data_IF_133098100985
#
_entry.id   IF_133098100985
#
_cell.length_a   1.000
_cell.length_b   1.000
_cell.length_c   1.000
_cell.angle_alpha   90.00
_cell.angle_beta   90.00
_cell.angle_gamma   90.00
#
_symmetry.space_group_name_H-M   'P 1'
#
loop_
_entity.id
_entity.type
_entity.pdbx_description
1 polymer ?
#
# COMPACT_ATOMS: atom_id res chain seq x y z
N UNK A 1 -28.00 -13.04 -1.76
CA UNK A 1 -27.15 -13.05 -1.54
C UNK A 1 -26.59 -12.66 -1.86
N UNK A 2 -26.91 -12.01 -1.73
CA UNK A 2 -26.14 -12.06 -1.23
C UNK A 2 -25.27 -11.99 -0.57
N UNK A 3 -25.73 -11.73 -0.52
CA UNK A 3 -24.82 -11.46 -0.22
C UNK A 3 -24.46 -11.71 -0.23
N UNK A 4 -24.15 -11.80 -0.19
CA UNK A 4 -23.72 -11.89 0.20
C UNK A 4 -23.07 -11.31 0.01
N UNK A 5 -22.46 -11.73 0.41
CA UNK A 5 -21.91 -11.96 0.42
C UNK A 5 -21.53 -11.49 0.33
N UNK A 6 -21.25 -11.43 0.66
CA UNK A 6 -20.84 -11.02 0.98
C UNK A 6 -20.13 -11.15 1.30
N UNK A 7 -19.82 -11.51 1.51
CA UNK A 7 -18.65 -11.61 1.78
C UNK A 7 -17.88 -11.85 1.21
N UNK A 8 -17.03 -11.06 0.99
CA UNK A 8 -16.16 -11.40 0.74
C UNK A 8 -15.37 -11.01 1.42
N UNK A 9 -13.98 -12.02 1.61
CA UNK A 9 -13.16 -11.99 2.14
C UNK A 9 -12.05 -11.42 2.31
N UNK A 10 -12.01 -10.85 0.60
CA UNK A 10 -11.49 -9.71 0.31
C UNK A 10 -11.92 -8.41 0.56
N UNK A 11 -11.46 -7.39 1.29
CA UNK A 11 -12.70 -6.14 1.58
C UNK A 11 -12.00 -5.18 0.84
N UNK A 12 -11.04 -5.64 0.40
CA UNK A 12 -9.87 -4.47 -0.95
C UNK A 12 -9.69 -4.70 -1.93
N UNK A 13 -10.37 -4.04 -2.82
CA UNK A 13 -10.70 -4.41 -4.25
C UNK A 13 -9.13 -3.60 -5.12
N UNK A 14 -8.34 -4.31 -5.48
CA UNK A 14 -7.29 -3.37 -6.43
C UNK A 14 -7.79 -2.19 -6.99
N UNK A 15 -8.52 -2.29 -7.82
CA UNK A 15 -8.75 -1.19 -8.97
C UNK A 15 -9.62 -0.02 -7.88
N UNK A 16 -10.09 0.02 -6.55
CA UNK A 16 -10.39 1.29 -6.22
C UNK A 16 -9.15 1.76 -5.58
N UNK A 17 -8.16 1.09 -5.90
CA UNK A 17 -6.71 1.75 -5.22
C UNK A 17 -6.20 2.99 -6.30
N UNK A 18 -5.09 3.70 -5.52
CA UNK A 18 -4.36 4.64 -6.66
C UNK A 18 -3.57 3.53 -7.27
N UNK A 19 -3.54 4.37 -9.25
CA UNK A 19 -2.96 3.55 -10.62
C UNK A 19 -1.60 3.24 -9.53
N UNK A 20 -0.75 3.88 -9.05
CA UNK A 20 0.46 3.70 -8.75
C UNK A 20 0.47 2.70 -7.55
N UNK A 21 -0.49 2.26 -6.82
CA UNK A 21 -0.35 1.68 -5.56
C UNK A 21 0.53 0.45 -5.51
N UNK A 22 0.61 -0.39 -6.32
CA UNK A 22 1.11 -1.75 -6.70
C UNK A 22 2.88 -1.27 -6.93
N UNK A 23 2.89 -0.06 -7.64
CA UNK A 23 4.69 0.16 -7.79
C UNK A 23 4.96 1.02 -6.35
N UNK A 24 4.51 1.55 -6.10
CA UNK A 24 4.58 2.07 -4.60
C UNK A 24 4.95 1.14 -3.63
N UNK A 25 4.21 0.37 -3.62
CA UNK A 25 4.08 -1.00 -2.73
C UNK A 25 5.60 -1.84 -2.75
N UNK A 26 5.70 -1.48 -4.19
CA UNK A 26 7.09 -2.46 -4.45
C UNK A 26 8.51 -1.51 -4.00
N UNK A 27 7.91 -0.38 -4.43
CA UNK A 27 8.63 0.49 -3.64
C UNK A 27 9.34 0.64 -2.25
N UNK A 28 8.44 0.40 -1.50
CA UNK A 28 8.69 0.99 0.04
C UNK A 28 9.10 -0.58 0.30
N UNK A 29 8.75 -1.87 -0.09
CA UNK A 29 8.87 -2.97 0.30
C UNK A 29 10.77 -3.12 -0.40
N UNK A 30 11.08 -2.60 -1.33
CA UNK A 30 12.46 -2.95 -2.09
C UNK A 30 13.23 -2.01 -1.29
N UNK A 31 12.92 -0.51 -0.61
CA UNK A 31 13.71 0.25 0.08
C UNK A 31 13.62 -0.02 1.41
N UNK A 32 13.05 -0.78 1.94
CA UNK A 32 12.66 -0.68 3.40
C UNK A 32 12.14 0.51 4.43
N UNK A 33 11.46 0.76 3.51
CA UNK A 33 11.45 2.57 4.29
C UNK A 33 9.96 3.15 3.66
N UNK A 34 9.18 3.02 4.65
CA UNK A 34 7.85 4.00 4.29
C UNK A 34 7.77 5.43 4.07
N UNK A 35 8.44 5.82 3.23
CA UNK A 35 8.30 7.43 3.31
C UNK A 35 7.66 8.51 2.47
N UNK A 36 6.78 9.40 2.38
CA UNK A 36 5.51 9.82 1.56
C UNK A 36 6.66 10.42 0.79
N UNK A 37 7.76 11.30 1.25
CA UNK A 37 8.43 11.90 0.65
C UNK A 37 9.39 11.01 -0.66
N UNK A 38 9.54 9.85 -0.20
CA UNK A 38 10.34 9.34 -1.34
C UNK A 38 9.34 8.72 -2.27
N UNK A 39 8.46 8.48 -1.99
CA UNK A 39 7.47 8.17 -3.33
C UNK A 39 6.86 9.61 -4.07
N UNK A 40 6.90 10.62 -2.99
CA UNK A 40 6.68 11.80 -4.07
C UNK A 40 7.63 12.34 -5.06
N UNK A 41 8.94 12.10 -4.64
CA UNK A 41 9.70 11.98 -5.51
C UNK A 41 9.91 10.97 -6.94
N UNK A 42 10.14 9.94 -6.25
CA UNK A 42 9.84 8.63 -7.61
C UNK A 42 8.74 8.50 -8.66
N UNK A 43 7.76 9.02 -8.16
CA UNK A 43 7.05 9.04 -9.25
C UNK A 43 6.26 10.77 -9.05
N UNK A 44 6.56 11.88 -8.89
CA UNK A 44 6.45 13.22 -9.01
C UNK A 44 5.35 13.54 -8.54
N UNK A 45 4.88 13.38 -7.32
CA UNK A 45 3.55 13.23 -6.80
C UNK A 45 3.61 14.30 -6.21
N UNK A 46 2.18 15.06 -5.80
CA UNK A 46 1.82 16.50 -4.71
C UNK A 46 1.44 15.35 -3.75
N UNK A 47 1.92 16.18 -2.52
CA UNK A 47 1.72 15.53 -1.19
C UNK A 47 0.63 14.76 -0.78
N UNK A 48 -0.38 15.07 -1.36
CA UNK A 48 -1.69 14.86 -1.14
C UNK A 48 -1.61 13.35 -1.69
N UNK A 49 -1.60 13.00 -2.58
CA UNK A 49 -1.54 11.98 -3.48
C UNK A 49 -0.81 10.70 -3.24
N UNK A 50 0.27 11.10 -2.75
CA UNK A 50 1.36 10.24 -2.30
C UNK A 50 0.85 9.87 -0.49
N UNK A 51 -0.20 10.81 0.13
CA UNK A 51 -0.22 10.90 1.09
C UNK A 51 -1.06 9.45 1.42
N UNK A 52 -1.95 9.51 -0.12
CA UNK A 52 -3.38 8.98 -0.29
C UNK A 52 -2.74 7.59 -0.40
N UNK A 53 -1.81 7.46 -1.16
CA UNK A 53 -1.26 6.12 -1.52
C UNK A 53 -0.43 5.12 0.06
N UNK A 54 0.32 6.49 0.65
CA UNK A 54 0.80 5.67 2.33
C UNK A 54 -0.83 4.76 2.77
N UNK A 55 -1.62 5.96 3.04
CA UNK A 55 -2.72 5.34 3.55
C UNK A 55 -3.09 3.92 3.02
N UNK A 56 -3.38 4.07 1.81
CA UNK A 56 -3.70 2.55 0.96
C UNK A 56 -2.92 1.26 1.45
N UNK A 57 -1.82 1.84 1.11
CA UNK A 57 -0.76 0.91 1.74
C UNK A 57 -0.76 0.01 3.17
N UNK A 58 -0.99 1.48 4.28
CA UNK A 58 -1.26 0.82 5.39
C UNK A 58 -2.18 -0.08 6.13
N UNK A 59 -3.53 0.16 5.03
CA UNK A 59 -4.99 -0.47 5.06
C UNK A 59 -4.84 -1.91 4.82
N UNK A 60 -3.84 -2.04 3.58
CA UNK A 60 -3.66 -3.83 3.20
C UNK A 60 -2.47 -4.32 4.18
N UNK A 61 -1.98 -3.52 5.07
CA UNK A 61 -1.25 -3.90 5.97
C UNK A 61 0.73 -3.98 5.29
N UNK A 62 0.81 -3.49 4.39
CA UNK A 62 1.90 -3.11 3.77
C UNK A 62 2.86 -2.44 4.82
N UNK A 63 2.80 -1.15 5.25
CA UNK A 63 3.26 -0.34 6.08
C UNK A 63 2.30 0.06 7.26
N UNK A 64 3.00 0.53 8.50
CA UNK A 64 2.24 0.69 9.86
C UNK A 64 1.92 1.57 9.75
N UNK A 65 1.16 2.54 10.83
CA UNK A 65 0.77 3.64 10.62
C UNK A 65 1.80 4.82 10.75
N UNK A 66 1.27 5.58 11.12
CA UNK A 66 2.15 7.44 10.70
C UNK A 66 2.44 7.35 12.02
N UNK A 67 3.91 7.79 12.46
CA UNK A 67 4.50 7.80 13.48
C UNK A 67 5.42 9.02 13.33
N UNK A 68 4.28 10.47 13.70
CA UNK A 68 5.25 11.66 13.76
C UNK A 68 6.07 11.86 12.82
N UNK A 69 7.24 12.35 12.49
CA UNK A 69 7.93 12.81 11.27
C UNK A 69 8.83 11.31 10.65
N UNK A 70 8.34 10.39 11.76
CA UNK A 70 9.30 9.58 10.84
C UNK A 70 8.96 8.18 9.66
N UNK A 71 9.53 7.67 9.03
CA UNK A 71 8.92 7.07 8.00
C UNK A 71 8.05 6.01 8.24
N UNK A 72 6.74 5.26 8.19
CA UNK A 72 6.32 4.25 8.59
C UNK A 72 6.96 2.88 8.35
N UNK A 73 6.63 2.01 9.43
CA UNK A 73 7.38 0.74 9.17
C UNK A 73 7.18 0.24 8.36
N UNK A 74 7.65 -0.18 7.35
CA UNK A 74 7.69 -1.57 6.21
C UNK A 74 7.13 -3.01 7.19
N UNK A 75 5.75 -3.55 7.08
CA UNK A 75 5.85 -4.67 7.55
C UNK A 75 6.07 -5.96 6.92
N UNK A 76 6.19 -5.57 5.33
CA UNK A 76 6.13 -6.89 4.63
C UNK A 76 7.77 -6.64 4.31
N UNK A 77 8.49 -7.77 4.11
CA UNK A 77 10.06 -7.65 4.47
C UNK A 77 10.50 -8.42 3.29
N UNK A 78 9.90 -9.18 2.20
CA UNK A 78 10.29 -9.60 1.11
C UNK A 78 9.46 -9.34 -0.13
N UNK A 79 9.58 -9.59 -1.62
CA UNK A 79 9.10 -9.28 -2.70
C UNK A 79 8.60 -10.41 -2.85
N UNK A 80 8.11 -11.48 -2.67
CA UNK A 80 7.71 -12.43 -2.55
C UNK A 80 6.53 -12.72 -1.66
N UNK A 81 6.90 -12.16 -0.10
CA UNK A 81 5.22 -11.97 0.37
C UNK A 81 4.73 -10.47 -0.35
N UNK A 82 5.44 -9.71 -0.70
CA UNK A 82 4.50 -8.82 -1.23
C UNK A 82 3.66 -8.87 -2.46
N UNK A 83 3.90 -10.12 -3.40
CA UNK A 83 3.21 -10.34 -4.47
C UNK A 83 1.97 -11.25 -4.48
N UNK A 84 2.66 -12.32 -3.14
CA UNK A 84 1.41 -13.14 -2.44
C UNK A 84 0.27 -12.26 -2.16
N UNK A 85 0.24 -11.25 -1.31
CA UNK A 85 -0.95 -10.19 -0.81
C UNK A 85 -1.11 -9.49 -1.74
N UNK A 86 -0.52 -9.07 -2.95
CA UNK A 86 -1.41 -8.42 -3.91
C UNK A 86 -1.62 -9.23 -5.15
N UNK A 87 -1.51 -10.58 -5.07
CA UNK A 87 -2.32 -11.67 -5.74
C UNK A 87 -3.70 -11.77 -5.18
N UNK A 88 -3.55 -11.87 -3.82
CA UNK A 88 -4.96 -11.81 -3.14
C UNK A 88 -6.09 -10.60 -3.07
N UNK A 89 -5.90 -9.70 -3.81
CA UNK A 89 -6.29 -8.29 -3.61
C UNK A 89 -7.18 -8.75 -4.89
N UNK A 90 -7.36 -9.10 -5.77
CA UNK A 90 -8.34 -8.88 -6.94
C UNK A 90 -9.19 -9.51 -7.05
#
# INVERSE_FOLDING_TARGET
>A
EEMTSFLPKQPYIKESFDPLFEEAAILVVKCREGSTAMIQRKFSLGYNRAGRIMDELEKVGIVGPQNGRRPREVLIHDETSLKELLSNME
#
